data_IF_103000414522
#
_entry.id   IF_103000414522
#
_cell.length_a   1.000
_cell.length_b   1.000
_cell.length_c   1.000
_cell.angle_alpha   90.00
_cell.angle_beta   90.00
_cell.angle_gamma   90.00
#
_symmetry.space_group_name_H-M   'P 1'
#
loop_
_entity.id
_entity.type
_entity.pdbx_description
1 polymer ?
#
# COMPACT_ATOMS: atom_id res chain seq x y z
N UNK A 1 -5.84 -27.79 4.16
CA UNK A 1 -4.82 -26.27 4.34
C UNK A 1 -5.75 -25.61 4.41
N UNK A 2 -6.39 -25.10 5.67
CA UNK A 2 -7.08 -23.73 5.69
C UNK A 2 -6.28 -22.13 5.33
N UNK A 3 -6.87 -21.61 4.09
CA UNK A 3 -5.98 -20.68 3.55
C UNK A 3 -6.11 -19.77 5.05
N UNK A 4 -5.21 -19.24 5.22
CA UNK A 4 -5.41 -18.46 6.45
C UNK A 4 -5.63 -16.58 5.51
N UNK A 5 -6.91 -15.73 6.12
CA UNK A 5 -7.03 -14.91 5.59
C UNK A 5 -6.66 -13.70 6.65
N UNK A 6 -6.41 -12.41 5.95
CA UNK A 6 -5.63 -11.64 6.24
C UNK A 6 -6.72 -10.41 6.29
N UNK A 7 -7.03 -9.73 7.09
CA UNK A 7 -7.61 -8.29 7.46
C UNK A 7 -6.95 -7.25 7.50
N UNK A 8 -6.92 -5.72 6.63
CA UNK A 8 -6.30 -4.90 6.45
C UNK A 8 -7.19 -4.00 7.38
N UNK A 9 -7.07 -2.80 8.85
CA UNK A 9 -7.80 -2.52 8.71
C UNK A 9 -6.93 -0.91 9.00
N UNK A 10 -7.27 0.15 8.30
CA UNK A 10 -7.46 1.49 8.35
C UNK A 10 -7.88 2.56 9.02
N UNK A 11 -7.24 2.74 10.04
CA UNK A 11 -8.27 3.34 11.15
C UNK A 11 -7.05 4.97 11.57
N UNK A 12 -7.94 6.05 12.22
CA UNK A 12 -7.57 6.83 12.96
C UNK A 12 -8.03 6.96 14.67
N UNK A 13 -6.62 7.05 15.45
CA UNK A 13 -6.65 7.01 16.89
C UNK A 13 -7.53 8.61 17.79
N UNK A 14 -7.70 9.39 16.71
CA UNK A 14 -8.26 10.49 16.58
C UNK A 14 -9.44 10.85 15.75
N UNK A 15 -10.75 9.96 15.42
CA UNK A 15 -11.45 10.21 14.45
C UNK A 15 -12.32 11.37 14.20
N UNK A 16 -12.63 12.08 15.35
CA UNK A 16 -12.88 13.31 15.25
C UNK A 16 -12.28 15.04 14.71
N UNK A 17 -10.76 14.54 14.70
CA UNK A 17 -9.64 15.50 14.40
C UNK A 17 -9.71 14.96 12.78
N UNK A 18 -10.08 15.78 11.65
CA UNK A 18 -10.05 15.62 10.64
C UNK A 18 -8.74 15.34 9.84
N UNK A 19 -7.37 15.82 10.39
CA UNK A 19 -6.06 16.24 10.18
C UNK A 19 -5.21 15.01 10.83
N UNK A 20 -6.01 14.02 11.87
CA UNK A 20 -5.20 12.88 12.47
C UNK A 20 -5.08 12.02 11.58
N UNK A 21 -3.43 11.72 11.91
CA UNK A 21 -3.08 10.60 11.30
C UNK A 21 -3.28 9.08 11.06
N UNK A 22 -3.49 8.37 9.99
CA UNK A 22 -3.88 7.40 9.87
C UNK A 22 -2.82 5.92 9.96
N UNK A 23 -3.88 4.90 10.44
CA UNK A 23 -2.74 3.69 11.06
C UNK A 23 -3.18 2.33 10.52
N UNK A 24 -2.45 1.67 10.10
CA UNK A 24 -2.85 0.24 9.96
C UNK A 24 -3.21 -0.80 10.91
N UNK A 25 -3.87 -1.63 11.28
CA UNK A 25 -3.53 -2.88 11.82
C UNK A 25 -4.46 -3.98 10.93
N UNK A 26 -3.38 -5.21 11.60
CA UNK A 26 -3.94 -6.61 10.25
C UNK A 26 -3.98 -7.51 11.39
N UNK A 27 -5.15 -8.08 11.17
CA UNK A 27 -5.96 -9.16 11.84
C UNK A 27 -6.27 -10.62 10.67
N UNK A 28 -5.77 -11.95 11.47
CA UNK A 28 -6.31 -13.10 10.98
C UNK A 28 -6.89 -13.84 11.54
N UNK A 29 -7.91 -14.59 10.37
CA UNK A 29 -8.98 -15.46 10.64
C UNK A 29 -8.29 -16.61 11.33
N UNK A 30 -8.49 -15.99 12.94
CA UNK A 30 -8.21 -17.32 13.39
C UNK A 30 -9.30 -18.71 13.10
N UNK A 31 -10.60 -18.78 13.34
CA UNK A 31 -11.62 -19.79 12.76
C UNK A 31 -12.46 -18.97 11.39
N UNK A 32 -13.11 -19.65 10.81
CA UNK A 32 -13.97 -19.14 9.78
C UNK A 32 -15.11 -18.09 10.68
N UNK A 33 -14.72 -16.90 9.85
CA UNK A 33 -15.42 -15.65 10.52
C UNK A 33 -15.17 -14.92 11.81
N UNK A 34 -13.85 -15.29 12.02
CA UNK A 34 -13.74 -15.03 12.97
C UNK A 34 -12.06 -14.12 12.97
N UNK A 35 -11.82 -13.17 13.28
CA UNK A 35 -10.46 -12.39 12.89
C UNK A 35 -9.89 -11.93 14.28
N UNK A 36 -8.59 -12.23 14.56
CA UNK A 36 -8.07 -11.80 15.73
C UNK A 36 -6.67 -10.83 15.48
N UNK A 37 -6.68 -9.75 16.21
CA UNK A 37 -5.57 -8.71 15.82
C UNK A 37 -3.98 -9.57 16.07
N UNK A 38 -3.24 -9.25 14.55
CA UNK A 38 -1.93 -10.02 14.65
C UNK A 38 -1.19 -8.94 15.34
N UNK A 39 -0.65 -9.14 16.45
CA UNK A 39 -0.24 -8.21 16.84
C UNK A 39 1.27 -7.96 16.95
N UNK A 40 2.15 -8.74 16.58
CA UNK A 40 3.20 -9.05 16.13
C UNK A 40 3.57 -8.23 14.92
N UNK A 41 2.46 -8.06 13.85
CA UNK A 41 2.48 -7.45 12.37
C UNK A 41 3.66 -5.97 12.39
N UNK A 42 4.44 -6.27 11.33
CA UNK A 42 5.18 -4.83 11.45
C UNK A 42 4.47 -4.06 10.65
N UNK A 43 3.44 -4.22 10.02
CA UNK A 43 2.11 -3.12 9.60
C UNK A 43 2.19 -2.36 10.26
N UNK A 44 1.57 -2.95 11.86
CA UNK A 44 1.23 -2.20 13.26
C UNK A 44 1.89 -1.28 13.46
N UNK A 45 1.98 0.01 12.92
CA UNK A 45 2.77 1.15 13.08
C UNK A 45 3.56 1.69 12.17
N UNK A 46 2.99 1.42 10.92
CA UNK A 46 2.98 2.18 9.74
C UNK A 46 1.99 3.07 9.79
N UNK A 47 2.30 4.97 10.76
CA UNK A 47 1.82 6.39 9.69
C UNK A 47 1.93 6.96 8.28
N UNK A 48 0.56 6.84 8.57
CA UNK A 48 -0.18 7.61 7.02
C UNK A 48 -0.66 8.74 7.10
N UNK A 49 -0.51 9.60 6.41
CA UNK A 49 -1.22 11.11 6.47
C UNK A 49 -2.48 11.20 6.36
N UNK A 50 -3.11 11.85 7.52
CA UNK A 50 -4.36 12.19 6.95
C UNK A 50 -5.55 12.26 6.16
N UNK A 51 -6.23 11.65 6.01
CA UNK A 51 -7.16 11.83 4.67
C UNK A 51 -6.53 11.25 3.60
N UNK A 52 -5.25 10.07 3.47
CA UNK A 52 -5.01 9.28 2.46
C UNK A 52 -5.74 8.14 2.08
N UNK A 53 -5.21 8.00 0.63
CA UNK A 53 -6.01 6.39 1.00
C UNK A 53 -5.42 5.19 0.83
N UNK A 54 -5.03 4.79 1.04
CA UNK A 54 -3.70 3.44 1.09
C UNK A 54 -4.33 2.66 -0.08
N UNK A 55 -2.97 1.93 -0.89
CA UNK A 55 -3.34 1.27 -2.27
C UNK A 55 -3.12 0.00 -1.94
N UNK A 56 -3.94 -1.10 -1.78
CA UNK A 56 -3.28 -2.75 -1.49
C UNK A 56 -3.10 -3.28 -2.75
N UNK A 57 -2.03 -3.82 -3.02
CA UNK A 57 -1.62 -4.34 -4.33
C UNK A 57 -0.82 -5.85 -4.08
N UNK A 58 -0.34 -6.29 -4.85
CA UNK A 58 0.94 -7.10 -5.09
C UNK A 58 1.81 -6.17 -6.41
N UNK A 59 3.15 -5.30 -5.89
CA UNK A 59 3.82 -4.53 -6.74
C UNK A 59 4.62 -4.81 -7.55
N UNK A 60 5.13 -6.01 -6.88
CA UNK A 60 6.36 -6.91 -7.76
C UNK A 60 5.90 -8.19 -8.02
N UNK A 61 5.08 -8.80 -7.71
CA UNK A 61 4.44 -9.84 -8.44
C UNK A 61 4.69 -11.19 -7.87
N UNK A 62 4.84 -11.01 -6.22
CA UNK A 62 4.93 -12.33 -5.85
C UNK A 62 4.14 -12.87 -4.82
N UNK A 63 3.13 -12.19 -5.06
CA UNK A 63 1.58 -13.14 -4.57
C UNK A 63 1.43 -12.39 -2.84
N UNK A 64 2.39 -11.72 -2.39
CA UNK A 64 2.04 -11.15 -0.97
C UNK A 64 1.86 -9.84 -1.17
N UNK A 65 0.71 -9.25 -0.40
CA UNK A 65 -0.13 -7.97 -0.30
C UNK A 65 0.85 -6.99 0.06
N UNK A 66 1.09 -6.05 -0.70
CA UNK A 66 2.10 -4.95 -0.70
C UNK A 66 0.92 -3.78 -0.36
N UNK A 67 1.00 -2.41 0.36
CA UNK A 67 0.17 -1.44 -0.21
C UNK A 67 1.23 -0.16 -0.24
N UNK A 68 0.53 0.77 -0.93
CA UNK A 68 1.35 2.34 -1.16
C UNK A 68 0.52 3.26 -0.38
N UNK A 69 1.40 3.89 0.70
CA UNK A 69 0.80 5.13 1.20
C UNK A 69 1.77 6.00 1.39
N UNK A 70 0.83 7.41 2.17
CA UNK A 70 1.59 8.85 2.10
C UNK A 70 1.89 8.76 3.85
N UNK A 71 3.28 9.03 4.17
CA UNK A 71 3.94 9.33 5.18
C UNK A 71 3.26 10.69 5.72
N UNK A 72 3.03 11.22 7.07
CA UNK A 72 2.88 12.28 7.44
C UNK A 72 4.10 13.64 6.71
N UNK A 73 4.91 13.35 6.68
CA UNK A 73 5.86 14.03 6.16
C UNK A 73 5.53 14.01 4.50
N UNK A 74 4.73 13.91 4.05
CA UNK A 74 4.90 13.56 2.88
C UNK A 74 5.27 13.23 1.64
N UNK A 75 5.27 12.15 2.01
CA UNK A 75 5.95 11.12 1.49
C UNK A 75 5.81 9.86 0.86
N UNK A 76 5.55 9.46 -0.66
CA UNK A 76 4.88 8.27 -0.99
C UNK A 76 5.87 7.23 -0.92
N UNK A 77 5.63 6.81 -0.07
CA UNK A 77 6.21 4.87 0.24
C UNK A 77 5.46 4.24 0.12
N UNK A 78 6.01 2.39 0.35
CA UNK A 78 5.32 1.11 -0.22
C UNK A 78 6.13 0.24 0.98
N UNK A 79 5.03 -0.46 1.19
CA UNK A 79 5.12 -1.34 2.39
C UNK A 79 5.06 -2.43 1.81
N UNK A 80 6.25 -3.37 1.23
CA UNK A 80 6.70 -4.46 0.54
C UNK A 80 6.75 -5.29 1.47
N UNK A 81 5.29 -6.17 1.66
CA UNK A 81 5.10 -7.51 2.22
C UNK A 81 6.60 -8.29 2.16
N UNK A 82 6.97 -9.22 2.81
CA UNK A 82 7.77 -10.10 3.32
C UNK A 82 7.11 -11.65 3.63
N UNK A 83 6.19 -11.97 3.54
CA UNK A 83 5.73 -12.82 3.89
C UNK A 83 3.87 -13.09 3.94
N UNK A 84 3.37 -14.19 3.61
CA UNK A 84 1.86 -14.43 3.26
C UNK A 84 1.00 -14.27 4.15
N UNK A 85 1.87 -14.35 5.56
CA UNK A 85 0.85 -14.12 7.34
C UNK A 85 1.01 -12.04 7.27
N UNK A 86 1.25 -11.39 6.16
CA UNK A 86 1.28 -10.16 6.64
C UNK A 86 2.32 -9.71 7.91
N UNK A 87 3.39 -10.82 8.33
CA UNK A 87 3.95 -10.35 9.76
C UNK A 87 5.05 -9.42 9.53
N UNK A 88 5.65 -9.52 8.27
CA UNK A 88 6.85 -8.49 8.22
C UNK A 88 6.92 -7.84 6.69
N UNK A 89 7.09 -6.40 6.78
CA UNK A 89 7.02 -5.31 5.78
C UNK A 89 8.29 -4.62 5.78
N UNK A 90 8.41 -4.36 4.50
CA UNK A 90 9.70 -3.24 4.53
C UNK A 90 9.03 -2.16 3.82
N UNK A 91 9.55 -0.73 4.64
CA UNK A 91 8.91 0.69 3.70
C UNK A 91 10.33 0.53 2.81
N UNK A 92 9.48 0.82 1.41
CA UNK A 92 10.66 1.60 0.33
C UNK A 92 10.07 2.72 -0.65
N UNK A 93 11.09 3.27 -1.13
CA UNK A 93 10.72 4.72 -1.67
C UNK A 93 9.26 4.02 -2.87
N UNK A 94 8.51 4.84 -3.56
CA UNK A 94 7.63 4.33 -4.79
C UNK A 94 8.55 4.83 -5.54
N UNK A 95 9.22 5.70 -5.79
CA UNK A 95 10.09 5.66 -6.86
C UNK A 95 11.03 4.46 -7.58
N UNK A 96 11.26 3.38 -6.68
CA UNK A 96 12.21 2.02 -7.38
C UNK A 96 10.96 1.14 -7.90
N UNK A 97 9.51 1.65 -8.09
CA UNK A 97 8.52 0.91 -8.97
C UNK A 97 7.89 2.16 -9.95
N UNK A 98 8.01 3.25 -10.01
CA UNK A 98 8.19 3.51 -11.30
C UNK A 98 9.17 3.69 -12.35
N UNK A 99 8.54 3.62 -13.51
CA UNK A 99 9.19 3.29 -14.78
C UNK A 99 9.93 4.64 -15.11
N UNK A 100 11.11 4.60 -15.04
CA UNK A 100 11.67 5.73 -15.49
C UNK A 100 12.17 6.07 -17.05
N UNK A 101 12.52 7.30 -17.40
CA UNK A 101 12.63 7.68 -18.92
C UNK A 101 14.05 6.70 -19.34
N UNK A 102 15.03 5.81 -18.61
CA UNK A 102 15.88 5.12 -18.70
C UNK A 102 15.30 3.83 -19.09
N UNK A 103 14.55 3.50 -18.76
CA UNK A 103 13.78 2.41 -19.04
C UNK A 103 13.00 2.08 -20.33
N UNK A 104 12.04 3.39 -20.35
CA UNK A 104 10.85 3.58 -21.30
C UNK A 104 11.41 4.95 -21.78
N UNK A 105 11.86 5.63 -22.77
CA UNK A 105 12.00 6.98 -23.00
C UNK A 105 10.76 7.69 -23.51
N UNK A 106 9.49 7.23 -23.31
CA UNK A 106 8.26 7.60 -23.21
C UNK A 106 7.70 8.27 -22.46
N UNK A 107 8.11 7.86 -20.91
CA UNK A 107 7.91 8.21 -19.61
C UNK A 107 8.21 9.10 -19.36
N UNK A 108 7.59 10.12 -18.26
CA UNK A 108 8.06 11.32 -17.81
C UNK A 108 7.95 10.78 -16.23
N UNK A 109 9.32 11.45 -15.55
CA UNK A 109 9.46 10.99 -14.49
C UNK A 109 8.72 12.15 -13.34
N UNK A 110 8.27 11.78 -12.82
CA UNK A 110 7.40 12.59 -11.51
C UNK A 110 8.28 13.29 -10.72
N UNK A 111 7.71 14.67 -10.68
CA UNK A 111 7.92 15.41 -9.35
C UNK A 111 8.35 14.93 -8.39
N UNK A 112 9.25 14.98 -7.09
CA UNK A 112 9.08 14.64 -6.24
C UNK A 112 8.48 14.88 -5.33
N UNK A 113 7.96 16.23 -5.54
CA UNK A 113 6.93 17.02 -5.10
C UNK A 113 5.20 16.63 -5.22
N UNK A 114 5.33 15.99 -6.52
CA UNK A 114 3.96 15.15 -6.63
C UNK A 114 3.79 13.83 -5.95
N UNK A 115 3.55 14.15 -4.60
CA UNK A 115 2.91 13.05 -4.01
C UNK A 115 1.72 12.57 -4.25
N UNK A 116 1.01 10.86 -4.58
CA UNK A 116 -0.39 10.38 -5.01
C UNK A 116 -1.14 10.42 -3.11
N UNK A 117 -1.48 11.18 -2.98
CA UNK A 117 -2.50 11.38 -1.63
C UNK A 117 -3.72 10.84 -1.91
N UNK A 118 -4.27 10.91 -2.89
CA UNK A 118 -5.59 10.77 -3.14
C UNK A 118 -5.74 10.20 -4.45
N UNK A 119 -5.65 9.11 -4.95
CA UNK A 119 -5.92 8.04 -6.21
C UNK A 119 -7.98 8.26 -5.83
N UNK A 120 -8.53 9.00 -6.38
CA UNK A 120 -9.89 8.74 -6.44
C UNK A 120 -10.42 7.80 -6.50
N UNK A 121 -9.20 7.18 -7.64
CA UNK A 121 -9.69 5.55 -8.22
C UNK A 121 -8.50 5.12 -8.78
N UNK A 122 -7.89 3.72 -8.50
CA UNK A 122 -7.04 2.91 -8.77
C UNK A 122 -7.46 2.02 -10.00
N UNK A 123 -7.10 1.86 -11.01
CA UNK A 123 -7.13 0.45 -11.83
C UNK A 123 -5.63 -0.46 -12.07
N UNK A 124 -5.93 -1.61 -11.84
CA UNK A 124 -5.39 -2.67 -12.33
C UNK A 124 -5.26 -3.11 -13.59
N UNK A 125 -4.43 -2.83 -14.87
CA UNK A 125 -4.72 -3.08 -15.89
C UNK A 125 -3.04 -3.78 -16.33
N UNK A 126 -3.12 -4.49 -17.18
CA UNK A 126 -1.69 -4.90 -17.87
C UNK A 126 -2.17 -4.50 -19.41
N UNK A 127 -1.20 -3.10 -18.92
CA UNK A 127 -0.94 -2.36 -20.22
C UNK A 127 0.64 -2.61 -21.53
N UNK A 128 1.20 -3.51 -21.06
CA UNK A 128 2.35 -3.70 -22.23
C UNK A 128 2.30 -5.27 -22.03
N UNK A 129 1.51 -6.28 -21.97
CA UNK A 129 1.01 -7.74 -21.89
C UNK A 129 2.71 -8.39 -21.52
N UNK A 130 3.05 -8.19 -20.00
CA UNK A 130 4.19 -8.66 -18.81
C UNK A 130 3.57 -9.90 -18.13
N UNK A 131 2.44 -9.71 -18.00
CA UNK A 131 1.41 -10.34 -17.16
C UNK A 131 1.68 -9.98 -15.45
N UNK A 132 2.23 -9.00 -15.97
CA UNK A 132 2.17 -7.94 -14.07
C UNK A 132 1.16 -7.04 -14.28
N UNK A 133 0.65 -6.73 -13.39
CA UNK A 133 -0.62 -5.60 -13.37
C UNK A 133 0.12 -4.20 -13.42
N UNK A 134 -0.23 -3.43 -14.08
CA UNK A 134 0.28 -2.00 -14.51
C UNK A 134 -1.07 -1.46 -13.36
N UNK A 135 0.13 -0.62 -12.65
CA UNK A 135 -0.55 0.45 -11.86
C UNK A 135 -1.17 1.95 -12.21
N UNK A 136 -2.65 1.92 -12.76
CA UNK A 136 -3.14 3.60 -13.56
C UNK A 136 -3.64 4.21 -11.90
N UNK A 137 -3.10 5.15 -12.01
CA UNK A 137 -3.33 6.14 -10.92
C UNK A 137 -4.08 7.70 -11.37
N UNK A 138 -5.06 7.79 -11.08
CA UNK A 138 -5.57 9.23 -11.56
C UNK A 138 -4.80 10.95 -10.25
N UNK A 139 -4.45 11.59 -10.43
CA UNK A 139 -4.10 12.23 -10.42
C UNK A 139 -5.58 13.70 -10.09
N UNK A 140 -6.05 14.19 -8.90
CA UNK A 140 -6.48 15.27 -8.87
C UNK A 140 -5.74 16.63 -9.29
#
# INVERSE_FOLDING_TARGET
>A
MSRLQSLFVIYSKNPSDPDATLWVKVFHQATEGVFTEFKSSKANGIEMKARSQPTFLDINGDMIMDFIYVTPSNQSKVAVGKDTEAKDFEAVDLSEFIMTPKQNPDCQTPDPSSYISTPHSNSFIDLDGDCMPDLYISKQ
#
